data_IF_705301003942
#
_entry.id   IF_705301003942
#
_cell.length_a   1.000
_cell.length_b   1.000
_cell.length_c   1.000
_cell.angle_alpha   90.00
_cell.angle_beta   90.00
_cell.angle_gamma   90.00
#
_symmetry.space_group_name_H-M   'P 1'
#
loop_
_entity.id
_entity.type
_entity.pdbx_description
1 polymer ?
#
# COMPACT_ATOMS: atom_id res chain seq x y z
N UNK A 1 69.94 1.54 7.47
CA UNK A 1 69.18 1.76 6.19
C UNK A 1 68.17 1.22 6.09
N UNK A 2 66.74 2.11 6.29
CA UNK A 2 65.35 2.14 5.97
C UNK A 2 64.69 0.74 5.13
N UNK A 3 63.64 0.38 5.97
CA UNK A 3 62.38 -0.30 4.86
C UNK A 3 61.74 -0.29 6.02
N UNK A 4 60.57 0.13 6.03
CA UNK A 4 59.36 -0.06 5.84
C UNK A 4 58.72 -1.09 6.54
N UNK A 5 57.66 -1.82 7.43
CA UNK A 5 56.15 -2.42 7.29
C UNK A 5 55.47 -1.64 6.48
N UNK A 6 54.44 -2.08 6.01
CA UNK A 6 53.13 -2.34 6.71
C UNK A 6 52.45 -3.16 5.85
N UNK A 7 51.30 -3.54 6.70
CA UNK A 7 49.85 -4.13 6.43
C UNK A 7 49.68 -5.17 6.06
N UNK A 8 49.16 -6.06 6.75
CA UNK A 8 47.97 -6.84 6.19
C UNK A 8 46.36 -7.02 7.25
N UNK A 9 46.24 -5.75 7.40
CA UNK A 9 44.89 -5.77 7.80
C UNK A 9 43.56 -5.40 6.95
N UNK A 10 43.34 -6.86 6.68
CA UNK A 10 42.40 -7.10 5.82
C UNK A 10 41.49 -8.73 6.44
N UNK A 11 40.81 -7.99 7.42
CA UNK A 11 39.87 -9.05 8.07
C UNK A 11 38.50 -8.68 8.07
N UNK A 12 38.07 -7.83 7.16
CA UNK A 12 36.56 -6.95 7.54
C UNK A 12 36.07 -7.48 6.44
N UNK A 13 36.52 -8.28 5.47
CA UNK A 13 35.72 -8.16 4.55
C UNK A 13 34.70 -10.23 4.71
N UNK A 14 34.43 -10.71 5.98
CA UNK A 14 33.91 -11.52 5.67
C UNK A 14 32.14 -11.26 6.61
N UNK A 15 31.81 -10.32 6.57
CA UNK A 15 30.48 -9.84 6.62
C UNK A 15 29.46 -10.84 5.43
N UNK A 16 29.20 -12.10 5.83
CA UNK A 16 28.57 -12.67 4.72
C UNK A 16 27.26 -12.25 4.03
N UNK A 17 27.44 -11.34 3.05
CA UNK A 17 26.49 -10.33 2.15
C UNK A 17 25.28 -11.57 1.27
N UNK A 18 25.30 -13.02 1.44
CA UNK A 18 25.22 -14.50 1.36
C UNK A 18 24.10 -14.76 2.35
N UNK A 19 23.53 -13.90 3.80
CA UNK A 19 22.01 -13.91 3.57
C UNK A 19 21.45 -13.25 2.94
N UNK A 20 20.17 -13.97 2.16
CA UNK A 20 19.36 -14.00 1.32
C UNK A 20 18.72 -13.49 2.47
N UNK A 21 18.45 -11.85 2.39
CA UNK A 21 17.11 -11.31 3.32
C UNK A 21 15.90 -12.81 2.18
N UNK A 22 15.09 -13.29 2.78
CA UNK A 22 14.02 -13.84 2.35
C UNK A 22 12.71 -12.81 2.59
N UNK A 23 12.92 -11.92 1.23
CA UNK A 23 11.33 -10.99 1.08
C UNK A 23 10.74 -11.70 0.92
N UNK A 24 10.16 -11.83 1.29
CA UNK A 24 8.65 -13.04 1.36
C UNK A 24 8.42 -12.16 0.11
N UNK A 25 7.98 -12.22 -0.73
CA UNK A 25 7.22 -11.47 -2.18
C UNK A 25 5.74 -11.32 -1.53
N UNK A 26 5.11 -12.24 -0.99
CA UNK A 26 3.96 -12.30 -0.81
C UNK A 26 3.75 -10.72 0.06
N UNK A 27 4.72 -10.32 1.43
CA UNK A 27 4.40 -9.46 1.87
C UNK A 27 4.44 -7.50 1.00
N UNK A 28 4.97 -8.03 -0.22
CA UNK A 28 5.65 -6.85 -1.28
C UNK A 28 4.44 -6.85 -2.04
N UNK A 29 3.27 -7.74 -2.29
CA UNK A 29 1.78 -7.11 -2.61
C UNK A 29 1.24 -5.79 -2.15
N UNK A 30 2.05 -4.69 -1.97
CA UNK A 30 1.30 -3.78 -2.03
C UNK A 30 0.03 -3.76 -2.35
N UNK A 31 -1.55 -3.77 -1.65
CA UNK A 31 -2.52 -3.41 -1.99
C UNK A 31 -2.57 -2.38 -2.89
N UNK A 32 -3.32 -2.11 -4.11
CA UNK A 32 -3.11 -0.70 -4.89
C UNK A 32 -4.02 0.06 -3.51
N UNK A 33 -3.60 1.75 -4.11
CA UNK A 33 -4.11 2.36 -2.93
C UNK A 33 -6.08 2.70 -3.31
N UNK A 34 -6.07 2.61 -4.71
CA UNK A 34 -7.29 2.62 -4.74
C UNK A 34 -8.69 1.40 -4.30
N UNK A 35 -7.91 0.53 -4.51
CA UNK A 35 -8.36 -1.13 -3.77
C UNK A 35 -8.44 -0.97 -2.25
N UNK A 36 -7.72 -0.14 -1.50
CA UNK A 36 -7.42 0.14 -0.13
C UNK A 36 -8.44 1.24 -0.16
N UNK A 37 -8.50 1.99 -0.43
CA UNK A 37 -9.59 3.27 -0.37
C UNK A 37 -10.99 2.90 -0.40
N UNK A 38 -11.66 1.81 -1.40
CA UNK A 38 -12.74 0.94 -1.17
C UNK A 38 -13.16 0.35 -0.45
N UNK A 39 -11.74 -0.36 -0.15
CA UNK A 39 -12.04 -1.30 0.82
C UNK A 39 -12.80 -0.51 2.63
N UNK A 40 -11.66 0.33 2.68
CA UNK A 40 -11.79 1.52 3.83
C UNK A 40 -13.32 2.13 3.76
N UNK A 41 -13.71 2.57 2.53
CA UNK A 41 -15.20 3.62 1.65
C UNK A 41 -16.14 2.56 2.38
N UNK A 42 -16.07 1.18 2.23
CA UNK A 42 -16.84 -0.11 2.71
C UNK A 42 -17.14 -0.52 3.96
N UNK A 43 -15.63 0.09 4.99
CA UNK A 43 -15.59 -0.05 6.64
C UNK A 43 -16.47 0.81 6.89
N UNK A 44 -16.27 2.03 6.44
CA UNK A 44 -17.00 3.11 7.24
C UNK A 44 -18.59 2.76 7.15
N UNK A 45 -19.24 2.53 5.66
CA UNK A 45 -20.19 2.32 5.73
C UNK A 45 -20.75 1.13 6.72
N UNK A 46 -20.10 0.12 6.66
CA UNK A 46 -20.63 -1.12 7.39
C UNK A 46 -20.32 -0.55 8.88
N UNK A 47 -19.30 0.44 9.80
CA UNK A 47 -19.23 1.01 10.93
C UNK A 47 -20.67 2.54 10.59
N UNK A 48 -21.51 2.49 10.24
CA UNK A 48 -22.42 3.50 9.85
C UNK A 48 -22.12 4.92 10.12
N UNK A 49 -20.50 5.55 9.90
CA UNK A 49 -20.14 6.58 9.37
C UNK A 49 -19.93 6.97 7.86
N UNK A 50 -21.68 6.94 7.83
CA UNK A 50 -21.61 8.23 6.11
C UNK A 50 -20.80 9.35 5.54
N UNK A 51 -20.15 10.19 6.92
CA UNK A 51 -19.70 11.01 6.71
C UNK A 51 -17.96 10.34 5.97
N UNK A 52 -17.68 10.06 6.42
CA UNK A 52 -16.29 9.25 6.27
C UNK A 52 -16.51 8.34 4.97
N UNK A 53 -17.26 7.66 4.49
CA UNK A 53 -17.77 6.87 3.56
C UNK A 53 -17.63 8.39 2.80
N UNK A 54 -18.33 8.95 2.30
CA UNK A 54 -18.61 10.21 1.49
C UNK A 54 -16.99 10.75 0.85
N UNK A 55 -16.68 11.24 2.10
CA UNK A 55 -15.33 12.18 2.03
C UNK A 55 -13.86 10.97 1.43
N UNK A 56 -13.91 9.27 1.67
CA UNK A 56 -13.35 8.38 1.10
C UNK A 56 -13.52 8.29 -0.22
N UNK A 57 -14.88 8.12 -0.51
CA UNK A 57 -15.24 8.13 -1.76
C UNK A 57 -15.04 8.82 -2.83
N UNK A 58 -15.22 10.19 -2.56
CA UNK A 58 -14.75 11.39 -3.80
C UNK A 58 -13.44 11.47 -4.02
N UNK A 59 -12.45 11.35 -2.61
CA UNK A 59 -10.82 11.35 -2.65
C UNK A 59 -10.44 10.56 -3.72
N UNK A 60 -11.02 9.23 -3.48
CA UNK A 60 -10.71 8.07 -4.57
C UNK A 60 -11.19 8.41 -5.90
N UNK A 61 -12.33 9.13 -6.28
CA UNK A 61 -12.61 9.85 -7.62
C UNK A 61 -11.81 10.95 -8.46
N UNK A 62 -11.28 11.50 -6.94
CA UNK A 62 -11.00 12.88 -7.42
C UNK A 62 -9.06 12.30 -7.70
N UNK A 63 -8.56 11.38 -7.60
CA UNK A 63 -7.38 11.13 -7.32
C UNK A 63 -6.95 9.93 -7.98
N UNK A 64 -8.07 8.95 -8.09
CA UNK A 64 -7.98 8.03 -9.27
C UNK A 64 -8.81 7.93 -9.78
N UNK A 65 -9.02 8.78 -10.91
CA UNK A 65 -10.47 8.65 -12.01
C UNK A 65 -10.54 7.53 -12.84
N UNK A 66 -9.40 6.40 -13.13
CA UNK A 66 -9.27 5.74 -14.01
C UNK A 66 -9.04 4.34 -12.97
N UNK A 67 -9.47 4.10 -11.47
CA UNK A 67 -9.66 2.53 -11.17
C UNK A 67 -11.07 2.17 -11.40
N UNK A 68 -11.35 1.32 -11.17
CA UNK A 68 -12.14 0.02 -11.33
C UNK A 68 -13.16 0.51 -10.64
N UNK A 69 -13.03 1.39 -9.50
CA UNK A 69 -14.30 1.72 -8.35
C UNK A 69 -14.90 3.16 -8.34
N UNK A 70 -14.28 3.95 -9.43
CA UNK A 70 -14.92 5.12 -9.58
C UNK A 70 -16.13 5.44 -10.12
N UNK A 71 -16.99 4.66 -10.79
CA UNK A 71 -17.91 4.51 -11.49
C UNK A 71 -18.96 4.51 -9.76
N UNK A 72 -18.59 2.65 -9.56
CA UNK A 72 -19.37 2.17 -8.51
C UNK A 72 -19.34 3.96 -7.06
N UNK A 73 -17.97 4.35 -6.99
CA UNK A 73 -18.13 5.46 -5.93
C UNK A 73 -19.02 6.28 -6.57
N UNK A 74 -18.75 6.91 -8.00
CA UNK A 74 -19.87 7.68 -8.48
C UNK A 74 -21.30 7.81 -7.88
N UNK A 75 -21.57 6.15 -8.00
CA UNK A 75 -22.88 6.01 -7.59
C UNK A 75 -23.33 5.62 -6.43
N UNK A 76 -22.51 5.59 -5.53
CA UNK A 76 -23.03 5.09 -4.24
C UNK A 76 -22.95 6.88 -3.35
N UNK A 77 -22.09 7.62 -3.82
CA UNK A 77 -22.47 9.47 -3.60
C UNK A 77 -23.84 10.10 -3.96
N UNK A 78 -24.00 9.13 -4.95
CA UNK A 78 -25.66 9.82 -5.44
C UNK A 78 -26.79 8.82 -5.04
N UNK A 79 -26.65 8.09 -3.74
CA UNK A 79 -27.45 7.44 -3.37
C UNK A 79 -27.97 6.13 -4.12
N UNK A 80 -27.73 6.01 -5.52
CA UNK A 80 -28.05 4.55 -6.31
C UNK A 80 -27.64 3.39 -6.18
N UNK A 81 -26.24 3.11 -4.97
CA UNK A 81 -26.44 1.62 -4.55
C UNK A 81 -25.70 2.22 -3.12
N UNK A 82 -26.84 0.97 -2.81
CA UNK A 82 -26.76 0.81 -1.41
C UNK A 82 -25.11 0.14 -0.89
N UNK A 83 -24.88 0.45 1.00
CA UNK A 83 -23.87 0.39 1.13
C UNK A 83 -23.39 -1.16 1.43
N UNK A 84 -24.54 -2.36 1.06
CA UNK A 84 -24.52 -3.78 1.22
C UNK A 84 -24.43 -3.92 -0.16
N UNK A 85 -24.60 -3.97 -1.39
CA UNK A 85 -24.65 -4.59 -2.36
C UNK A 85 -23.15 -5.38 -2.60
N UNK A 86 -22.12 -4.87 -2.11
CA UNK A 86 -21.39 -5.58 -2.24
C UNK A 86 -21.01 -7.23 -1.82
N UNK A 87 -21.60 -8.08 -1.68
CA UNK A 87 -21.74 -9.47 -0.89
C UNK A 87 -22.13 -10.08 -2.29
#
# INVERSE_FOLDING_TARGET
>A
MLSLRPLSLVALLAAPLQCPSRANPELTREDRPDDALWALGERFARDGNEAARQATLRYLIERYPSSRYSVRAALALDGSVPADASR
#
